data_IF_143891004311
#
_entry.id   IF_143891004311
#
_cell.length_a   1.000
_cell.length_b   1.000
_cell.length_c   1.000
_cell.angle_alpha   90.00
_cell.angle_beta   90.00
_cell.angle_gamma   90.00
#
_symmetry.space_group_name_H-M   'P 1'
#
loop_
_entity.id
_entity.type
_entity.pdbx_description
1 polymer ?
#
# COMPACT_ATOMS: atom_id res chain seq x y z
N UNK A 1 -9.67 -7.68 -10.50
CA UNK A 1 -10.34 -8.80 -11.46
C UNK A 1 -10.33 -10.12 -10.83
N UNK A 2 -11.33 -11.33 -10.90
CA UNK A 2 -11.27 -12.18 -10.45
C UNK A 2 -11.05 -13.70 -11.56
N UNK A 3 -9.70 -13.84 -11.20
CA UNK A 3 -9.18 -15.12 -12.06
C UNK A 3 -9.90 -16.60 -11.43
N UNK A 4 -10.34 -16.63 -10.63
CA UNK A 4 -11.43 -17.86 -10.16
C UNK A 4 -12.50 -17.87 -9.33
N UNK A 5 -13.12 -18.57 -8.63
CA UNK A 5 -14.69 -17.91 -7.95
C UNK A 5 -14.14 -17.39 -6.47
N UNK A 6 -12.83 -17.86 -6.30
CA UNK A 6 -12.23 -18.12 -5.22
C UNK A 6 -11.35 -16.57 -5.19
N UNK A 7 -10.36 -17.04 -5.95
CA UNK A 7 -8.98 -16.14 -5.82
C UNK A 7 -9.83 -14.69 -6.59
N UNK A 8 -9.40 -13.65 -6.48
CA UNK A 8 -8.83 -12.33 -6.79
C UNK A 8 -7.35 -11.58 -7.49
N UNK A 9 -7.21 -11.15 -7.84
CA UNK A 9 -6.45 -10.08 -7.96
C UNK A 9 -6.86 -9.03 -8.33
N UNK A 10 -6.06 -8.04 -7.78
CA UNK A 10 -5.89 -6.48 -7.62
C UNK A 10 -5.03 -5.40 -7.96
N UNK A 11 -4.71 -4.17 -8.76
CA UNK A 11 -4.10 -3.55 -8.39
C UNK A 11 -4.66 -2.08 -8.04
N UNK A 12 -3.96 -1.33 -7.50
CA UNK A 12 -4.00 -0.27 -6.74
C UNK A 12 -3.03 1.07 -7.21
N UNK A 13 -3.45 2.20 -6.94
CA UNK A 13 -2.67 3.39 -6.48
C UNK A 13 -3.81 4.43 -6.75
N UNK A 14 -3.23 5.65 -6.06
CA UNK A 14 -3.60 6.59 -5.48
C UNK A 14 -2.76 7.93 -4.68
N UNK A 15 -3.34 9.01 -4.33
CA UNK A 15 -2.54 9.71 -3.75
C UNK A 15 -2.05 9.37 -2.16
N UNK A 16 -0.92 9.77 -1.45
CA UNK A 16 -0.64 9.20 -0.64
C UNK A 16 0.73 10.12 0.21
N UNK A 17 0.57 10.07 1.38
CA UNK A 17 1.35 10.88 2.45
C UNK A 17 2.26 9.80 2.90
N UNK A 18 4.00 10.42 3.15
CA UNK A 18 4.68 9.57 3.87
C UNK A 18 5.32 10.90 4.79
N UNK A 19 5.52 10.75 6.94
CA UNK A 19 6.28 11.36 7.06
C UNK A 19 6.73 10.56 7.65
N UNK A 20 8.28 11.17 8.22
CA UNK A 20 9.68 10.39 8.76
C UNK A 20 10.13 11.27 9.57
N UNK A 21 11.09 10.86 10.47
CA UNK A 21 11.36 11.23 11.47
C UNK A 21 12.81 11.03 11.00
N UNK A 22 13.92 11.77 10.67
CA UNK A 22 15.52 11.06 10.95
C UNK A 22 16.26 11.83 12.30
N UNK A 23 16.14 10.31 12.89
CA UNK A 23 16.40 10.50 14.38
C UNK A 23 17.85 11.00 14.37
N UNK A 24 18.77 11.12 13.28
CA UNK A 24 20.28 11.53 13.18
C UNK A 24 19.88 13.54 13.00
N UNK A 25 19.16 13.65 12.26
CA UNK A 25 19.48 14.90 12.00
C UNK A 25 18.02 15.69 12.48
N UNK A 26 17.06 15.60 13.00
CA UNK A 26 15.97 15.82 13.81
C UNK A 26 15.17 16.89 12.65
N UNK A 27 15.04 16.50 11.04
CA UNK A 27 14.57 17.10 10.49
C UNK A 27 13.04 16.19 9.85
N UNK A 28 12.40 16.87 10.12
CA UNK A 28 10.64 16.12 9.57
C UNK A 28 10.93 16.76 8.12
N UNK A 29 10.61 15.51 7.59
CA UNK A 29 10.53 14.96 6.01
C UNK A 29 8.92 14.71 5.77
N UNK A 30 8.43 15.64 5.20
CA UNK A 30 6.72 15.26 4.73
C UNK A 30 7.11 15.52 3.19
N UNK A 31 6.08 13.89 2.77
CA UNK A 31 5.92 14.37 1.41
C UNK A 31 4.72 13.59 0.73
N UNK A 32 3.86 14.35 -0.46
CA UNK A 32 3.04 13.76 -0.97
C UNK A 32 3.31 13.30 -2.43
N UNK A 33 3.21 11.62 -2.79
CA UNK A 33 3.73 11.30 -4.43
C UNK A 33 2.31 10.08 -3.82
N UNK A 34 2.33 9.59 -5.43
CA UNK A 34 1.65 8.43 -6.15
C UNK A 34 1.93 6.97 -4.87
N UNK A 35 1.38 6.14 -4.23
CA UNK A 35 1.82 4.83 -3.95
C UNK A 35 0.63 3.96 -4.91
N UNK A 36 1.45 2.98 -5.44
CA UNK A 36 0.97 1.90 -5.94
C UNK A 36 1.20 0.97 -5.74
N UNK A 37 0.29 -0.24 -6.17
CA UNK A 37 0.72 -1.53 -5.77
C UNK A 37 -0.41 -3.09 -6.16
N UNK A 38 -0.31 -4.04 -5.85
CA UNK A 38 -0.71 -5.01 -6.56
C UNK A 38 -1.25 -6.02 -5.18
N UNK A 39 -2.20 -6.55 -5.32
CA UNK A 39 -2.91 -8.19 -4.06
C UNK A 39 -3.56 -8.97 -4.71
N UNK A 40 -4.04 -10.12 -3.72
CA UNK A 40 -4.67 -11.20 -3.98
C UNK A 40 -5.42 -11.75 -2.54
N UNK A 41 -6.52 -11.56 -3.48
CA UNK A 41 -7.54 -11.94 -2.32
C UNK A 41 -8.11 -13.66 -2.27
N UNK A 42 -8.15 -14.10 -1.59
CA UNK A 42 -8.65 -15.39 -0.97
C UNK A 42 -10.07 -15.59 -0.47
N UNK A 43 -11.32 -15.99 -1.10
CA UNK A 43 -12.37 -15.91 -0.20
C UNK A 43 -12.06 -17.78 0.17
N UNK A 44 -12.47 -17.82 1.32
CA UNK A 44 -11.85 -18.70 2.60
C UNK A 44 -13.51 -19.46 2.62
N UNK A 45 -14.67 -18.83 2.89
CA UNK A 45 -15.93 -18.89 2.75
C UNK A 45 -16.78 -17.45 2.39
N UNK A 46 -18.11 -18.50 1.85
CA UNK A 46 -18.95 -17.12 1.58
C UNK A 46 -18.90 -15.52 1.91
N UNK A 47 -18.72 -15.57 3.31
CA UNK A 47 -18.66 -14.58 4.51
C UNK A 47 -16.52 -14.09 5.02
N UNK A 48 -16.51 -14.63 4.64
CA UNK A 48 -14.22 -14.75 4.53
C UNK A 48 -13.49 -14.90 4.11
N UNK A 49 -12.96 -13.43 3.71
CA UNK A 49 -11.75 -13.50 3.03
C UNK A 49 -10.63 -13.35 3.74
N UNK A 50 -9.29 -13.53 3.08
CA UNK A 50 -8.18 -13.44 3.79
C UNK A 50 -7.47 -12.77 2.51
N UNK A 51 -7.00 -11.69 2.57
CA UNK A 51 -5.98 -11.10 1.46
C UNK A 51 -4.25 -10.62 1.80
N UNK A 52 -3.35 -10.71 0.41
CA UNK A 52 -1.65 -10.16 0.58
C UNK A 52 -2.18 -9.06 -0.03
N UNK A 53 -1.31 -8.13 0.44
CA UNK A 53 -1.20 -6.90 -0.34
C UNK A 53 0.07 -6.05 -0.37
N UNK A 54 0.69 -5.77 -1.48
CA UNK A 54 1.81 -5.11 -2.26
C UNK A 54 1.66 -3.71 -1.87
N UNK A 55 2.46 -2.41 -1.52
CA UNK A 55 2.61 -1.32 -2.07
C UNK A 55 3.69 -0.69 -2.18
N UNK A 56 3.96 -0.19 -3.05
CA UNK A 56 5.16 0.95 -2.75
C UNK A 56 4.83 2.67 -3.17
N UNK A 57 5.63 3.01 -2.43
CA UNK A 57 5.62 4.28 -2.28
C UNK A 57 7.10 4.69 -2.52
N UNK A 58 6.97 5.73 -3.88
CA UNK A 58 8.49 6.30 -4.52
C UNK A 58 8.47 7.86 -3.76
N UNK A 59 9.44 7.85 -2.83
CA UNK A 59 9.98 8.75 -2.00
C UNK A 59 10.37 9.78 -3.12
N UNK A 60 10.96 10.07 -4.23
CA UNK A 60 11.34 10.78 -4.75
C UNK A 60 10.46 11.76 -5.75
N UNK A 61 10.78 13.16 -4.98
CA UNK A 61 9.63 14.06 -5.73
C UNK A 61 10.67 14.42 -7.12
N UNK A 62 10.00 14.23 -8.25
CA UNK A 62 10.05 14.63 -9.36
C UNK A 62 10.23 16.04 -9.40
N UNK A 63 11.30 16.82 -9.16
CA UNK A 63 11.87 18.08 -8.96
C UNK A 63 13.01 17.88 -8.45
N UNK A 64 14.39 19.20 -8.48
CA UNK A 64 15.48 19.31 -8.33
C UNK A 64 15.29 19.70 -6.85
N UNK A 65 15.59 19.23 -5.96
CA UNK A 65 15.43 19.19 -4.19
C UNK A 65 16.41 18.01 -3.87
N UNK A 66 17.46 18.54 -3.44
CA UNK A 66 18.39 17.87 -2.79
C UNK A 66 18.43 16.88 -1.32
N UNK A 67 17.07 16.89 -0.86
CA UNK A 67 16.86 16.22 0.04
C UNK A 67 16.58 14.22 -0.44
N UNK A 68 16.67 13.87 0.39
CA UNK A 68 16.73 12.34 0.36
C UNK A 68 15.36 11.57 0.92
N UNK A 69 14.59 11.35 -0.09
CA UNK A 69 13.48 10.92 0.23
C UNK A 69 12.82 9.31 0.80
N UNK A 70 13.19 8.71 1.22
CA UNK A 70 12.83 7.05 0.68
C UNK A 70 11.96 6.35 0.47
N UNK A 71 12.14 5.07 -0.37
CA UNK A 71 11.11 4.25 -1.17
C UNK A 71 10.53 4.10 0.14
N UNK A 72 9.45 3.95 0.27
CA UNK A 72 8.54 3.06 1.31
C UNK A 72 8.15 1.50 0.65
N UNK A 73 8.06 0.55 1.05
CA UNK A 73 7.69 -0.81 0.35
C UNK A 73 6.68 -1.41 1.66
N UNK A 74 5.52 -1.61 1.88
CA UNK A 74 4.39 -1.87 2.38
C UNK A 74 4.01 -3.50 2.21
N UNK A 75 3.83 -4.11 3.24
CA UNK A 75 3.45 -5.71 3.17
C UNK A 75 2.22 -5.62 4.05
N UNK A 76 1.21 -6.36 3.67
CA UNK A 76 -0.09 -6.45 4.36
C UNK A 76 -0.55 -7.65 4.31
N UNK A 77 -1.04 -8.00 5.60
CA UNK A 77 -1.89 -9.59 5.45
C UNK A 77 -3.59 -9.15 6.10
N UNK A 78 -4.13 -8.85 5.26
CA UNK A 78 -5.90 -8.62 6.20
C UNK A 78 -6.40 -10.11 5.95
N UNK A 79 -7.58 -9.82 7.06
CA UNK A 79 -8.77 -11.06 7.37
C UNK A 79 -9.94 -10.28 7.17
N UNK A 80 -11.16 -10.29 6.38
CA UNK A 80 -12.16 -9.64 6.22
C UNK A 80 -13.44 -10.29 6.26
N UNK A 81 -14.37 -9.76 6.93
CA UNK A 81 -15.63 -10.67 6.84
C UNK A 81 -17.07 -9.57 6.59
N UNK A 82 -17.45 -10.44 5.49
CA UNK A 82 -18.68 -9.92 5.10
C UNK A 82 -20.01 -9.64 6.25
N UNK A 83 -20.67 -9.17 6.60
CA UNK A 83 -21.72 -9.00 7.52
C UNK A 83 -22.82 -9.19 6.33
N UNK A 84 -24.18 -9.98 6.07
CA UNK A 84 -25.11 -10.19 5.52
C UNK A 84 -26.50 -9.09 6.53
N UNK A 85 -27.13 -8.27 5.92
CA UNK A 85 -28.18 -7.67 6.64
C UNK A 85 -29.54 -8.06 6.29
#
# INVERSE_FOLDING_TARGET
MPVTDRLGLFAKAGPSYLWSTDGILDEDVHTWNIAYGLGAELKLRTNLAADVTYMKFEGHPYGDINEYIPDVDYYAVGVSYKFSI
#
